data_IF_360759281837
#
_entry.id   IF_360759281837
#
_cell.length_a   1.000
_cell.length_b   1.000
_cell.length_c   1.000
_cell.angle_alpha   90.00
_cell.angle_beta   90.00
_cell.angle_gamma   90.00
#
_symmetry.space_group_name_H-M   'P 1'
#
loop_
_entity.id
_entity.type
_entity.pdbx_description
1 polymer ?
#
# COMPACT_ATOMS: atom_id res chain seq x y z
N UNK A 1 5.25 -5.92 4.95
CA UNK A 1 4.76 -4.56 4.54
C UNK A 1 6.13 -3.59 3.46
N UNK A 2 5.66 -3.23 2.60
CA UNK A 2 6.38 -2.63 1.59
C UNK A 2 6.78 -1.07 1.72
N UNK A 3 5.63 -0.38 2.33
CA UNK A 3 5.24 0.88 1.97
C UNK A 3 4.46 1.68 3.40
N UNK A 4 4.46 2.74 3.80
CA UNK A 4 3.71 3.35 4.78
C UNK A 4 3.99 5.03 4.89
N UNK A 5 3.00 5.59 4.77
CA UNK A 5 3.21 7.00 4.65
C UNK A 5 1.59 7.60 5.01
N UNK A 6 1.52 9.01 5.83
CA UNK A 6 0.81 9.64 5.63
C UNK A 6 -0.27 10.32 4.25
N UNK A 7 1.19 10.56 3.63
CA UNK A 7 0.89 11.15 2.16
C UNK A 7 0.21 10.69 1.10
N UNK A 8 -1.03 10.83 0.86
CA UNK A 8 -1.86 10.55 -0.65
C UNK A 8 -1.09 10.61 -1.55
N UNK A 9 -0.14 11.44 -1.77
CA UNK A 9 0.18 11.99 -3.13
C UNK A 9 1.53 10.94 -2.99
N UNK A 10 1.89 10.75 -1.90
CA UNK A 10 3.35 9.82 -1.62
C UNK A 10 2.47 8.22 -2.33
N UNK A 11 1.79 8.14 -1.42
CA UNK A 11 1.04 6.62 -2.14
C UNK A 11 0.57 6.45 -3.21
N UNK A 12 0.38 7.35 -3.85
CA UNK A 12 -0.12 7.79 -5.64
C UNK A 12 1.00 7.09 -6.47
N UNK A 13 2.06 8.18 -6.14
CA UNK A 13 3.64 7.79 -6.89
C UNK A 13 4.09 6.46 -6.48
N UNK A 14 3.87 5.71 -5.06
CA UNK A 14 4.14 3.93 -5.07
C UNK A 14 3.53 3.28 -5.65
N UNK A 15 2.47 3.33 -6.03
CA UNK A 15 1.36 2.67 -6.64
C UNK A 15 2.18 2.72 -8.16
N UNK A 16 2.09 4.24 -8.55
CA UNK A 16 2.43 3.90 -10.17
C UNK A 16 3.93 3.13 -10.00
N UNK A 17 5.16 3.69 -9.46
CA UNK A 17 6.17 2.81 -9.25
C UNK A 17 6.11 1.25 -9.37
N UNK A 18 5.17 0.49 -8.73
CA UNK A 18 4.53 -1.13 -8.32
C UNK A 18 4.38 -1.78 -9.98
N UNK A 19 3.17 -0.45 -10.45
CA UNK A 19 2.86 -1.07 -11.98
C UNK A 19 3.76 -0.73 -13.06
N UNK A 20 4.41 0.10 -12.82
CA UNK A 20 5.92 0.01 -13.69
C UNK A 20 7.13 -1.19 -13.75
N UNK A 21 7.16 -1.68 -12.34
CA UNK A 21 7.58 -2.68 -12.06
C UNK A 21 7.10 -4.09 -11.88
N UNK A 22 5.57 -4.38 -13.07
CA UNK A 22 5.06 -5.21 -13.24
C UNK A 22 4.89 -6.19 -12.12
N UNK A 23 4.37 -5.36 -10.69
CA UNK A 23 4.10 -5.83 -9.73
C UNK A 23 2.53 -6.22 -9.54
N UNK A 24 1.60 -7.52 -9.64
CA UNK A 24 1.02 -7.83 -9.69
C UNK A 24 -0.32 -7.58 -8.99
N UNK A 25 -1.19 -6.51 -9.52
CA UNK A 25 -2.19 -5.77 -8.67
C UNK A 25 -2.83 -6.08 -7.75
N UNK A 26 -3.68 -7.36 -7.53
CA UNK A 26 -4.31 -8.54 -6.91
C UNK A 26 -3.46 -8.99 -5.80
N UNK A 27 -2.06 -8.92 -6.47
CA UNK A 27 -1.38 -9.28 -4.26
C UNK A 27 -1.11 -8.13 -3.65
N UNK A 28 -1.43 -7.05 -4.09
CA UNK A 28 -1.10 -5.51 -3.37
C UNK A 28 -2.41 -4.97 -2.15
N UNK A 29 -2.15 -5.35 -1.23
CA UNK A 29 -3.28 -4.56 -0.50
C UNK A 29 -2.86 -3.53 0.09
N UNK A 30 -3.81 -2.28 0.30
CA UNK A 30 -3.73 -1.03 0.42
C UNK A 30 -4.60 -0.97 1.82
N UNK A 31 -3.64 -0.69 2.66
CA UNK A 31 -4.47 -0.45 4.32
C UNK A 31 -5.01 1.18 4.50
N UNK A 32 -6.40 1.31 4.79
CA UNK A 32 -6.10 3.01 5.56
C UNK A 32 -6.51 3.00 6.79
N UNK A 33 -5.44 3.16 7.58
CA UNK A 33 -5.58 3.24 8.98
C UNK A 33 -6.54 4.28 9.52
N UNK A 34 -7.43 4.66 10.20
CA UNK A 34 -8.03 5.34 10.75
C UNK A 34 -8.01 4.73 12.26
N UNK A 35 -7.00 5.91 12.56
CA UNK A 35 -7.28 5.60 14.00
C UNK A 35 -8.34 6.87 14.35
N UNK A 36 -8.22 7.45 15.75
CA UNK A 36 -9.87 8.09 16.45
C UNK A 36 -9.15 9.16 15.96
N UNK A 37 -8.87 9.81 14.65
CA UNK A 37 -8.75 11.03 13.77
C UNK A 37 -10.23 11.26 12.81
N UNK A 38 -10.00 12.06 12.68
CA UNK A 38 -11.59 11.88 11.32
C UNK A 38 -10.93 12.01 9.68
N UNK A 39 -9.19 11.92 10.19
CA UNK A 39 -8.52 11.89 8.48
C UNK A 39 -7.57 10.62 8.86
N UNK A 40 -7.64 9.78 7.56
CA UNK A 40 -7.02 8.65 7.66
C UNK A 40 -5.33 8.87 8.48
N UNK A 41 -4.96 7.91 9.57
CA UNK A 41 -3.44 8.58 9.94
C UNK A 41 -2.29 7.86 9.33
N UNK A 42 -2.74 6.95 8.64
CA UNK A 42 -1.90 6.12 7.52
C UNK A 42 -2.39 5.04 6.46
N UNK A 43 -1.56 5.70 5.56
CA UNK A 43 -2.09 4.49 4.31
C UNK A 43 -0.44 3.41 4.09
N UNK A 44 -1.06 2.07 4.23
CA UNK A 44 -0.05 0.95 4.28
C UNK A 44 -0.19 0.56 3.11
N UNK A 45 0.77 0.19 2.50
CA UNK A 45 1.19 -0.99 1.52
C UNK A 45 1.45 -2.73 1.85
N UNK A 46 0.77 -3.47 1.33
CA UNK A 46 1.50 -4.64 1.73
C UNK A 46 0.99 -5.57 0.69
N UNK A 47 2.38 -6.57 0.06
CA UNK A 47 2.41 -7.33 -0.68
C UNK A 47 1.66 -8.71 -0.40
N UNK A 48 1.03 -9.55 -0.61
CA UNK A 48 0.97 -11.09 -0.54
C UNK A 48 1.46 -11.77 -0.83
N UNK A 49 2.05 -12.63 -0.31
CA UNK A 49 3.44 -13.78 -0.58
C UNK A 49 2.83 -15.00 -0.39
N UNK A 50 2.89 -15.56 -1.60
CA UNK A 50 2.10 -16.97 -1.63
C UNK A 50 3.26 -17.98 -0.88
N UNK A 51 3.21 -18.54 -0.08
CA UNK A 51 4.28 -19.71 0.19
C UNK A 51 4.11 -21.12 -0.60
N UNK A 52 5.36 -21.15 -1.42
CA UNK A 52 4.80 -22.41 -2.12
C UNK A 52 5.29 -23.15 -1.58
N UNK A 53 4.46 -24.23 -1.18
CA UNK A 53 4.17 -25.74 -0.10
C UNK A 53 4.45 -26.62 -1.06
#
# INVERSE_FOLDING_TARGET
MIFETRDKAELRAHLRRLREARIDGPMIRIDTLCGRRAQPTVYRLSRFVADLA
#
